data_IF_378019183529
#
_entry.id   IF_378019183529
#
_cell.length_a   1.000
_cell.length_b   1.000
_cell.length_c   1.000
_cell.angle_alpha   90.00
_cell.angle_beta   90.00
_cell.angle_gamma   90.00
#
_symmetry.space_group_name_H-M   'P 1'
#
loop_
_entity.id
_entity.type
_entity.pdbx_description
1 polymer ?
#
# COMPACT_ATOMS: atom_id res chain seq x y z
N UNK A 1 -3.94 30.31 -40.42
CA UNK A 1 -3.96 29.88 -39.21
C UNK A 1 -3.69 28.08 -39.49
N UNK A 2 -3.86 27.54 -40.73
CA UNK A 2 -3.87 26.13 -40.75
C UNK A 2 -2.06 25.49 -41.10
N UNK A 3 -1.13 26.03 -41.23
CA UNK A 3 -0.15 25.96 -40.98
C UNK A 3 0.46 24.99 -39.82
N UNK A 4 0.25 25.15 -38.76
CA UNK A 4 0.93 24.23 -37.50
C UNK A 4 -0.10 23.05 -37.74
N UNK A 5 -1.50 23.19 -37.72
CA UNK A 5 -2.06 21.55 -37.75
C UNK A 5 -1.42 20.52 -39.02
N UNK A 6 -1.18 21.21 -40.16
CA UNK A 6 -0.09 20.38 -40.78
C UNK A 6 1.23 19.61 -40.78
N UNK A 7 1.90 20.58 -39.94
CA UNK A 7 2.85 20.31 -39.47
C UNK A 7 2.90 19.21 -38.30
N UNK A 8 1.77 19.06 -37.49
CA UNK A 8 1.49 18.23 -36.86
C UNK A 8 1.18 16.65 -37.54
N UNK A 9 -0.05 16.83 -38.87
CA UNK A 9 -0.22 15.81 -39.20
C UNK A 9 1.27 14.88 -39.63
N UNK A 10 1.71 15.73 -40.73
CA UNK A 10 2.88 15.12 -41.06
C UNK A 10 4.15 14.66 -40.49
N UNK A 11 4.04 15.09 -38.77
CA UNK A 11 5.10 15.00 -37.84
C UNK A 11 4.80 13.71 -37.13
N UNK A 12 3.06 13.31 -37.12
CA UNK A 12 2.74 11.84 -36.76
C UNK A 12 2.42 10.96 -37.96
N UNK A 13 2.38 11.52 -39.12
CA UNK A 13 2.84 10.77 -40.37
C UNK A 13 4.58 9.93 -40.73
N UNK A 14 5.23 10.12 -40.44
CA UNK A 14 6.82 10.15 -40.05
C UNK A 14 7.09 9.35 -39.28
N UNK A 15 6.45 10.08 -37.90
CA UNK A 15 6.42 9.14 -36.36
C UNK A 15 5.82 7.80 -36.14
N UNK A 16 4.87 7.32 -37.46
CA UNK A 16 3.85 6.10 -37.50
C UNK A 16 3.29 5.90 -36.34
N UNK A 17 2.81 7.01 -35.43
CA UNK A 17 2.31 6.96 -34.26
C UNK A 17 0.53 7.30 -34.42
N UNK A 18 0.08 7.08 -35.66
CA UNK A 18 -0.93 7.24 -36.39
C UNK A 18 -2.17 6.79 -35.37
N UNK A 19 -2.15 5.33 -34.22
CA UNK A 19 -3.10 4.79 -33.50
C UNK A 19 -3.70 5.49 -32.76
N UNK A 20 -2.83 6.44 -31.50
CA UNK A 20 -3.25 7.51 -30.07
C UNK A 20 -3.83 8.94 -30.99
N UNK A 21 -3.26 8.97 -32.28
CA UNK A 21 -3.85 10.47 -32.90
C UNK A 21 -5.43 9.58 -33.66
N UNK A 22 -5.53 8.78 -34.12
CA UNK A 22 -7.06 7.89 -35.12
C UNK A 22 -7.48 7.66 -32.81
N UNK A 23 -7.00 6.99 -31.75
CA UNK A 23 -8.00 7.22 -30.72
C UNK A 23 -8.39 8.39 -30.27
N UNK A 24 -8.00 9.17 -30.35
CA UNK A 24 -8.22 10.70 -29.63
C UNK A 24 -9.19 11.10 -30.58
N UNK A 25 -8.84 11.39 -32.06
CA UNK A 25 -10.04 11.25 -32.91
C UNK A 25 -11.36 10.83 -32.88
N UNK A 26 -11.29 9.68 -32.61
CA UNK A 26 -12.63 8.52 -32.20
C UNK A 26 -13.34 9.27 -31.30
N UNK A 27 -12.56 9.44 -30.02
CA UNK A 27 -13.23 9.57 -28.73
C UNK A 27 -13.89 11.03 -29.23
N UNK A 28 -13.18 12.04 -29.83
CA UNK A 28 -13.95 13.35 -29.70
C UNK A 28 -14.89 13.19 -30.96
N UNK A 29 -14.48 12.13 -32.03
CA UNK A 29 -16.32 11.76 -32.94
C UNK A 29 -17.31 11.49 -32.09
N UNK A 30 -16.97 10.36 -30.79
CA UNK A 30 -18.36 9.94 -30.52
C UNK A 30 -18.89 11.11 -29.39
N UNK A 31 -17.94 11.76 -29.19
CA UNK A 31 -18.33 12.90 -27.70
C UNK A 31 -19.30 14.40 -29.02
N UNK A 32 -18.95 14.36 -30.17
CA UNK A 32 -19.43 15.18 -30.98
C UNK A 32 -20.60 14.93 -31.51
N UNK A 33 -20.62 13.42 -32.18
CA UNK A 33 -21.96 12.80 -32.61
C UNK A 33 -23.49 13.05 -31.95
N UNK A 34 -23.60 13.09 -30.59
CA UNK A 34 -24.75 13.34 -29.88
C UNK A 34 -25.10 15.22 -29.65
N UNK A 35 -23.65 15.86 -29.90
CA UNK A 35 -24.35 17.21 -29.27
C UNK A 35 -24.33 18.70 -30.65
N UNK A 36 -23.72 17.87 -31.63
CA UNK A 36 -24.23 18.52 -33.12
C UNK A 36 -23.41 19.95 -32.66
N UNK A 37 -22.25 20.08 -32.19
CA UNK A 37 -22.24 21.74 -32.65
C UNK A 37 -20.33 21.27 -31.86
N UNK A 38 -19.63 21.76 -32.35
CA UNK A 38 -17.97 22.22 -31.87
C UNK A 38 -17.65 22.47 -30.00
N UNK A 39 -17.25 21.26 -29.75
CA UNK A 39 -17.14 21.37 -27.92
C UNK A 39 -15.69 21.47 -27.74
N UNK A 40 -15.77 22.36 -26.49
CA UNK A 40 -14.09 22.77 -25.86
C UNK A 40 -13.46 21.27 -25.06
N UNK A 41 -12.57 21.24 -24.79
CA UNK A 41 -11.59 20.44 -24.15
C UNK A 41 -12.49 19.95 -22.68
N UNK A 42 -12.84 20.96 -22.44
CA UNK A 42 -13.66 20.86 -20.68
C UNK A 42 -15.19 19.93 -21.15
N UNK A 43 -16.04 20.59 -21.97
CA UNK A 43 -17.08 20.26 -22.79
C UNK A 43 -16.79 18.64 -22.72
N UNK A 44 -16.28 17.89 -23.96
CA UNK A 44 -15.75 16.89 -24.08
C UNK A 44 -15.13 16.30 -22.65
N UNK A 45 -14.74 16.40 -22.12
CA UNK A 45 -14.27 16.18 -20.59
C UNK A 45 -15.77 15.61 -19.69
N UNK A 46 -16.29 16.67 -19.64
CA UNK A 46 -17.57 16.77 -19.35
C UNK A 46 -18.56 15.62 -19.37
N UNK A 47 -18.73 15.77 -20.65
CA UNK A 47 -19.65 14.72 -21.41
C UNK A 47 -18.70 13.28 -21.02
N UNK A 48 -17.88 12.84 -20.83
CA UNK A 48 -16.99 11.48 -20.60
C UNK A 48 -17.23 11.14 -19.17
N UNK A 49 -17.28 11.89 -18.89
CA UNK A 49 -17.65 11.72 -16.63
C UNK A 49 -18.96 11.82 -16.75
N UNK A 50 -19.82 12.53 -17.31
CA UNK A 50 -21.74 12.09 -17.43
C UNK A 50 -21.27 10.61 -18.08
N UNK A 51 -21.17 10.00 -18.53
CA UNK A 51 -20.99 8.56 -19.14
C UNK A 51 -20.58 8.00 -18.12
N UNK A 52 -19.68 7.81 -18.07
CA UNK A 52 -18.81 7.47 -16.66
C UNK A 52 -19.61 7.03 -15.48
N UNK A 53 -20.27 8.38 -14.72
CA UNK A 53 -20.97 8.50 -13.56
C UNK A 53 -22.47 7.65 -14.17
N UNK A 54 -23.12 8.11 -14.79
CA UNK A 54 -24.36 6.93 -15.55
C UNK A 54 -24.19 5.42 -15.30
N UNK A 55 -23.05 4.88 -15.90
CA UNK A 55 -22.45 3.85 -16.06
C UNK A 55 -21.76 3.22 -14.91
N UNK A 56 -21.81 4.05 -13.97
CA UNK A 56 -21.59 3.02 -11.84
C UNK A 56 -22.90 3.55 -11.46
N UNK A 57 -23.81 4.40 -11.75
CA UNK A 57 -25.15 4.47 -10.74
C UNK A 57 -25.25 3.28 -11.54
N UNK A 58 -25.67 2.78 -13.04
CA UNK A 58 -26.57 1.63 -13.22
C UNK A 58 -25.78 0.16 -13.03
N UNK A 59 -24.62 0.27 -12.43
CA UNK A 59 -23.89 -1.14 -12.58
C UNK A 59 -23.25 -0.52 -11.10
N UNK A 60 -23.56 -1.00 -9.92
CA UNK A 60 -22.87 -0.54 -9.06
C UNK A 60 -21.72 -1.39 -8.66
N UNK A 61 -22.36 -2.60 -8.84
CA UNK A 61 -21.69 -4.10 -8.04
C UNK A 61 -20.62 -3.97 -9.20
N UNK A 62 -20.79 -3.97 -10.64
CA UNK A 62 -19.31 -3.49 -11.76
C UNK A 62 -18.35 -3.08 -11.12
N UNK A 63 -18.88 -1.63 -11.00
CA UNK A 63 -18.51 -0.52 -10.54
C UNK A 63 -17.12 -0.96 -9.33
N UNK A 64 -18.00 -1.56 -8.34
CA UNK A 64 -17.23 -1.79 -6.59
C UNK A 64 -16.18 -2.99 -7.25
N UNK A 65 -16.53 -4.05 -8.52
CA UNK A 65 -15.59 -4.66 -8.18
C UNK A 65 -14.31 -4.11 -9.50
N UNK A 66 -14.61 -3.57 -10.11
CA UNK A 66 -13.89 -2.62 -11.25
C UNK A 66 -12.96 -1.97 -9.93
N UNK A 67 -13.29 -1.10 -8.85
CA UNK A 67 -12.52 -0.32 -7.92
C UNK A 67 -11.40 -0.73 -6.91
N UNK A 68 -12.41 -2.19 -6.66
CA UNK A 68 -11.46 -3.03 -6.16
C UNK A 68 -10.06 -3.49 -6.41
N UNK A 69 -10.49 -3.92 -8.06
CA UNK A 69 -9.43 -4.04 -8.80
C UNK A 69 -8.38 -3.49 -8.81
N UNK A 70 -8.90 -2.02 -9.52
CA UNK A 70 -8.05 -1.46 -8.83
C UNK A 70 -7.17 -0.99 -7.43
N UNK A 71 -7.99 -1.18 -6.11
CA UNK A 71 -7.30 -1.30 -5.04
C UNK A 71 -5.79 -2.26 -5.30
N UNK A 72 -6.89 -3.68 -5.75
CA UNK A 72 -5.72 -4.74 -5.57
C UNK A 72 -4.32 -4.07 -5.98
N UNK A 73 -4.43 -3.29 -7.16
CA UNK A 73 -3.61 -2.97 -8.22
C UNK A 73 -2.03 -2.08 -7.16
N UNK A 74 -2.68 -1.71 -6.54
CA UNK A 74 -2.34 -0.43 -5.17
C UNK A 74 -1.11 -1.24 -4.16
N UNK A 75 -1.53 -2.42 -4.04
CA UNK A 75 -0.84 -3.71 -2.92
C UNK A 75 -0.02 -4.92 -3.70
N UNK A 76 -0.57 -4.86 -4.70
CA UNK A 76 0.40 -5.90 -5.65
C UNK A 76 1.36 -5.33 -5.99
N UNK A 77 2.49 -6.50 -6.66
CA UNK A 77 4.00 -6.00 -7.16
C UNK A 77 3.45 -5.63 -8.59
N UNK A 78 2.96 -5.59 -9.29
CA UNK A 78 2.53 -5.35 -10.41
C UNK A 78 3.12 -3.86 -10.70
N UNK A 79 4.03 -3.36 -11.58
CA UNK A 79 4.15 -2.58 -12.06
C UNK A 79 3.59 -1.56 -13.22
N UNK A 80 2.80 -0.53 -12.56
CA UNK A 80 2.21 0.36 -13.91
C UNK A 80 2.58 1.17 -14.08
N UNK A 81 3.02 1.29 -15.70
CA UNK A 81 4.19 2.33 -16.56
C UNK A 81 3.51 3.51 -16.93
N UNK A 82 3.89 4.75 -16.43
CA UNK A 82 2.78 6.06 -17.39
C UNK A 82 3.93 6.45 -18.43
N UNK A 83 4.98 7.09 -17.50
CA UNK A 83 5.88 8.01 -18.12
C UNK A 83 7.58 7.20 -18.27
N UNK A 84 7.46 6.53 -16.87
CA UNK A 84 8.61 5.90 -16.64
C UNK A 84 9.10 4.87 -15.59
N UNK A 85 9.45 3.99 -16.09
CA UNK A 85 9.94 2.37 -15.83
C UNK A 85 11.02 2.06 -14.40
N UNK A 86 9.80 2.38 -13.49
CA UNK A 86 11.11 1.97 -12.11
C UNK A 86 11.90 0.53 -12.02
N UNK A 87 11.37 -0.32 -13.22
CA UNK A 87 12.40 -1.89 -12.68
C UNK A 87 12.85 -1.59 -13.77
N UNK A 88 13.02 -0.61 -14.87
CA UNK A 88 14.38 -0.17 -15.80
C UNK A 88 15.07 0.39 -15.14
N UNK A 89 14.98 1.53 -14.39
CA UNK A 89 16.09 2.34 -13.21
C UNK A 89 16.57 1.31 -11.99
N UNK A 90 15.12 0.11 -11.78
CA UNK A 90 16.03 -1.00 -10.11
C UNK A 90 16.53 -1.79 -10.75
N UNK A 91 16.68 -2.65 -12.38
CA UNK A 91 17.16 -3.85 -12.46
C UNK A 91 18.21 -3.52 -13.89
N UNK A 92 18.12 -2.59 -14.16
CA UNK A 92 18.33 -2.38 -15.91
C UNK A 92 19.33 -1.48 -15.64
N UNK A 93 19.62 -0.49 -14.74
CA UNK A 93 20.59 0.29 -14.02
C UNK A 93 21.48 0.26 -13.02
N UNK A 94 22.65 0.38 -12.75
CA UNK A 94 23.18 -0.38 -11.98
C UNK A 94 23.52 0.71 -10.25
N UNK A 95 22.49 0.88 -9.86
CA UNK A 95 21.54 1.75 -8.93
C UNK A 95 22.01 1.14 -7.49
N UNK A 96 21.81 1.94 -6.18
CA UNK A 96 21.81 1.14 -5.16
C UNK A 96 19.87 0.50 -4.96
N UNK A 97 19.37 0.63 -5.91
CA UNK A 97 18.05 -0.05 -5.66
C UNK A 97 18.10 -1.58 -6.30
N UNK A 98 19.23 -1.81 -6.67
CA UNK A 98 19.81 -3.31 -6.35
C UNK A 98 19.67 -3.99 -5.44
N UNK A 99 20.28 -3.45 -4.38
CA UNK A 99 20.72 -4.36 -3.12
C UNK A 99 19.52 -3.81 -2.31
N UNK A 100 18.49 -3.44 -2.64
CA UNK A 100 17.33 -3.05 -2.02
C UNK A 100 16.13 -4.05 -2.25
N UNK A 101 16.26 -5.73 -1.00
CA UNK A 101 15.48 -6.56 -1.24
C UNK A 101 13.93 -6.44 -1.03
N UNK A 102 14.09 -5.40 0.09
CA UNK A 102 12.99 -5.08 0.76
C UNK A 102 11.76 -4.11 -0.75
N UNK A 103 11.17 -4.86 -1.43
CA UNK A 103 9.86 -4.49 -2.02
C UNK A 103 8.48 -4.10 -1.71
N UNK A 104 7.68 -3.66 -1.85
CA UNK A 104 6.15 -4.11 -1.79
C UNK A 104 5.51 -5.09 -1.70
N UNK A 105 6.07 -6.00 -2.28
CA UNK A 105 5.60 -7.19 -1.60
C UNK A 105 5.76 -7.70 -0.08
N UNK A 106 6.42 -7.26 0.40
CA UNK A 106 6.63 -7.34 1.68
C UNK A 106 6.47 -6.46 2.91
N UNK A 107 6.73 -5.27 2.11
CA UNK A 107 6.61 -4.12 3.17
C UNK A 107 4.84 -4.31 3.41
N UNK A 108 3.83 -4.52 2.25
CA UNK A 108 2.45 -4.50 2.48
C UNK A 108 1.61 -5.21 3.08
N UNK A 109 2.12 -6.44 3.11
CA UNK A 109 1.74 -7.73 4.48
C UNK A 109 2.39 -7.30 6.08
N UNK A 110 4.04 -7.48 6.07
CA UNK A 110 4.14 -7.31 6.99
C UNK A 110 4.14 -5.62 7.56
N UNK A 111 4.14 -4.95 7.35
CA UNK A 111 3.52 -3.16 6.95
C UNK A 111 2.20 -3.44 8.19
N UNK A 112 1.08 -3.86 7.34
CA UNK A 112 -0.35 -3.66 7.21
C UNK A 112 -0.22 -4.79 8.70
N UNK A 113 0.69 -6.04 8.95
CA UNK A 113 0.15 -6.66 10.10
C UNK A 113 0.49 -5.73 11.61
N UNK A 114 1.98 -4.69 11.17
CA UNK A 114 2.18 -4.16 12.01
C UNK A 114 1.58 -2.88 12.26
N UNK A 115 0.77 -2.26 11.34
CA UNK A 115 -0.11 -1.66 11.76
C UNK A 115 -1.84 -1.89 12.50
N UNK A 116 -1.47 -3.45 12.74
CA UNK A 116 -2.34 -3.55 13.48
C UNK A 116 -2.22 -4.67 14.76
N UNK A 117 -1.38 -5.21 14.70
CA UNK A 117 -0.40 -5.95 16.32
C UNK A 117 0.10 -5.05 16.79
N UNK A 118 0.92 -4.27 16.25
CA UNK A 118 1.45 -2.73 17.32
C UNK A 118 1.24 -2.04 17.86
N UNK A 119 -0.77 -1.94 17.33
CA UNK A 119 -1.32 -0.92 18.11
C UNK A 119 -1.58 -0.11 19.59
N UNK A 120 -0.53 0.92 19.71
CA UNK A 120 -0.64 1.53 21.24
C UNK A 120 -2.27 1.71 21.64
N UNK A 121 -2.34 0.28 22.94
CA UNK A 121 -3.44 0.69 23.45
C UNK A 121 -4.30 1.84 24.27
N UNK A 122 -2.77 2.75 25.22
CA UNK A 122 -2.67 3.72 25.51
C UNK A 122 -3.15 5.10 24.47
N UNK A 123 -3.13 4.94 23.49
CA UNK A 123 -3.06 6.13 22.66
C UNK A 123 -3.75 5.49 21.49
N UNK A 124 -4.46 5.47 21.48
CA UNK A 124 -5.43 4.68 20.39
C UNK A 124 -6.25 5.16 19.23
N UNK A 125 -6.74 6.22 19.84
CA UNK A 125 -7.43 7.91 19.10
C UNK A 125 -6.54 8.39 17.99
N UNK A 126 -5.52 8.92 18.47
CA UNK A 126 -4.15 9.68 17.77
C UNK A 126 -3.75 8.63 16.78
N UNK A 127 -3.62 7.67 17.30
CA UNK A 127 -3.01 5.99 16.46
C UNK A 127 -3.98 5.96 15.35
N UNK A 128 -5.08 6.36 15.47
CA UNK A 128 -6.48 5.80 14.67
C UNK A 128 -6.29 7.57 13.41
N UNK A 129 -5.99 8.19 14.05
CA UNK A 129 -6.21 9.52 13.12
C UNK A 129 -4.92 8.72 12.10
N UNK A 130 -3.83 8.91 12.78
CA UNK A 130 -2.58 8.84 11.73
C UNK A 130 -2.57 7.52 11.04
N UNK A 131 -3.31 6.52 11.35
CA UNK A 131 -3.25 5.24 10.53
C UNK A 131 -4.23 5.51 9.17
N UNK A 132 -5.56 6.49 9.84
CA UNK A 132 -6.73 6.80 8.39
C UNK A 132 -5.65 7.33 7.48
N UNK A 133 -4.68 7.90 7.50
CA UNK A 133 -3.68 8.39 6.42
C UNK A 133 -3.88 7.30 5.16
N UNK A 134 -3.43 6.09 5.47
CA UNK A 134 -3.31 4.78 5.09
C UNK A 134 -4.44 4.29 3.87
N UNK A 135 -5.76 4.29 4.25
CA UNK A 135 -6.32 4.16 3.58
C UNK A 135 -7.07 4.94 2.85
N UNK A 136 -7.07 6.51 3.42
CA UNK A 136 -7.39 7.59 2.65
C UNK A 136 -6.50 8.27 1.57
N UNK A 137 -5.53 7.81 1.42
CA UNK A 137 -4.83 8.32 0.86
C UNK A 137 -4.89 7.20 -0.22
N UNK A 138 -4.54 5.78 -0.13
CA UNK A 138 -5.30 4.73 -1.06
C UNK A 138 -6.69 4.63 -1.81
N UNK A 139 -7.69 5.02 -0.91
CA UNK A 139 -8.69 5.53 -1.63
C UNK A 139 -8.32 7.01 -2.91
N UNK A 140 -7.88 7.92 -2.51
CA UNK A 140 -7.63 8.77 -3.37
C UNK A 140 -6.45 8.93 -4.79
N UNK A 141 -5.69 7.65 -4.39
CA UNK A 141 -4.93 7.13 -5.64
C UNK A 141 -6.23 6.29 -6.31
N UNK A 142 -6.67 5.71 -5.83
CA UNK A 142 -7.98 4.78 -6.64
C UNK A 142 -8.90 5.81 -7.05
N UNK A 143 -9.55 6.70 -6.73
CA UNK A 143 -10.13 7.45 -7.71
C UNK A 143 -9.41 8.47 -8.68
N UNK A 144 -8.31 9.01 -8.96
CA UNK A 144 -7.85 9.44 -9.43
C UNK A 144 -6.93 8.17 -10.87
N UNK A 145 -5.61 7.67 -10.40
CA UNK A 145 -5.04 6.84 -11.32
C UNK A 145 -4.15 6.35 -10.49
N UNK A 146 -4.23 4.75 -10.58
CA UNK A 146 -3.31 3.74 -9.95
C UNK A 146 -1.42 4.00 -10.95
N UNK A 147 -0.75 4.46 -10.39
CA UNK A 147 0.76 4.52 -11.09
C UNK A 147 1.60 3.39 -9.89
N UNK A 148 2.74 3.35 -10.10
CA UNK A 148 3.87 2.75 -9.56
C UNK A 148 4.87 4.38 -8.53
N UNK A 149 4.18 5.34 -9.15
CA UNK A 149 5.04 6.66 -8.59
C UNK A 149 3.66 7.23 -7.22
N UNK A 150 2.71 6.82 -7.61
CA UNK A 150 1.67 7.20 -6.83
C UNK A 150 1.37 6.18 -5.83
N UNK A 151 2.06 5.37 -6.05
CA UNK A 151 1.93 4.32 -4.02
C UNK A 151 3.47 4.76 -3.53
N UNK A 152 4.34 5.47 -3.69
CA UNK A 152 4.95 5.53 -2.68
C UNK A 152 4.95 6.21 -1.53
N UNK A 153 4.16 7.36 -1.38
CA UNK A 153 3.75 7.96 -0.12
C UNK A 153 3.40 6.87 0.79
N UNK A 154 2.34 5.87 0.42
CA UNK A 154 1.90 4.85 0.77
C UNK A 154 2.78 3.60 1.34
N UNK A 155 4.40 3.78 1.41
CA UNK A 155 5.19 2.92 1.74
C UNK A 155 5.40 3.35 2.80
N UNK A 156 5.38 4.48 3.11
CA UNK A 156 5.94 5.13 4.37
C UNK A 156 5.62 4.80 5.65
N UNK A 157 4.46 4.80 5.95
CA UNK A 157 3.51 4.29 7.10
C UNK A 157 3.23 2.96 6.75
N UNK A 158 3.88 1.83 5.79
CA UNK A 158 3.66 1.16 5.72
C UNK A 158 5.56 0.30 6.30
N UNK A 159 6.32 1.03 6.17
CA UNK A 159 7.75 1.06 6.67
C UNK A 159 7.83 1.15 8.34
N UNK A 160 7.05 2.20 8.60
CA UNK A 160 6.73 2.39 10.08
C UNK A 160 6.41 1.47 11.21
N UNK A 161 4.98 0.96 10.32
CA UNK A 161 3.86 -0.12 10.59
C UNK A 161 5.09 -1.90 10.72
N UNK A 162 6.08 -1.92 9.43
CA UNK A 162 6.98 -2.84 9.72
C UNK A 162 7.94 -3.00 10.46
N UNK A 163 8.23 -2.26 10.97
CA UNK A 163 9.55 -1.79 12.23
C UNK A 163 7.95 -2.46 13.20
N UNK A 164 7.58 -1.85 13.36
CA UNK A 164 6.40 -2.01 14.77
C UNK A 164 6.34 -3.35 14.34
N UNK A 165 6.27 -4.03 13.56
CA UNK A 165 5.47 -5.53 13.76
C UNK A 165 6.83 -6.46 14.55
N UNK A 166 8.39 -6.00 14.03
CA UNK A 166 9.13 -6.65 14.46
C UNK A 166 9.16 -6.30 15.72
N UNK A 167 9.56 -5.02 16.31
CA UNK A 167 9.52 -4.47 17.79
C UNK A 167 8.16 -5.49 18.64
N UNK A 168 7.31 -5.86 18.21
CA UNK A 168 6.25 -5.86 18.78
C UNK A 168 6.25 -7.59 18.59
N UNK A 169 7.09 -8.62 17.85
CA UNK A 169 7.16 -9.76 17.93
C UNK A 169 8.33 -10.29 18.71
N UNK A 170 9.33 -9.35 18.67
CA UNK A 170 10.80 -9.15 19.60
C UNK A 170 10.22 -9.27 21.17
N UNK A 171 9.40 -8.10 21.48
CA UNK A 171 8.52 -8.01 22.69
C UNK A 171 8.05 -9.42 23.03
N UNK A 172 7.49 -9.74 22.45
CA UNK A 172 6.48 -11.23 22.83
C UNK A 172 7.69 -12.19 23.26
N UNK A 173 8.70 -12.44 22.70
CA UNK A 173 9.72 -12.86 22.92
C UNK A 173 10.62 -13.13 24.44
N UNK A 174 10.85 -11.82 24.70
CA UNK A 174 11.19 -11.32 25.60
C UNK A 174 10.06 -11.67 26.84
N UNK A 175 9.29 -11.20 26.77
CA UNK A 175 7.85 -11.79 28.11
C UNK A 175 7.88 -13.07 28.05
N UNK A 176 8.70 -14.37 26.91
CA UNK A 176 8.03 -15.47 26.62
C UNK A 176 9.55 -15.94 27.70
N UNK A 177 10.22 -15.50 28.16
CA UNK A 177 11.80 -15.71 28.36
C UNK A 177 11.98 -15.29 30.17
N UNK A 178 11.34 -14.57 30.24
CA UNK A 178 11.12 -13.81 31.32
C UNK A 178 10.41 -14.71 32.17
N UNK A 179 8.99 -15.13 31.84
CA UNK A 179 8.42 -16.01 32.18
C UNK A 179 8.50 -17.42 32.37
N UNK A 180 9.49 -17.69 31.87
CA UNK A 180 10.57 -19.12 31.80
C UNK A 180 11.68 -19.04 32.66
N UNK A 181 11.91 -18.02 32.89
CA UNK A 181 12.84 -18.14 33.70
C UNK A 181 12.15 -17.85 35.37
N UNK A 182 11.32 -17.07 35.44
CA UNK A 182 10.26 -17.09 36.88
C UNK A 182 9.87 -18.24 37.23
N UNK A 183 9.74 -19.43 36.71
CA UNK A 183 9.23 -20.34 36.43
C UNK A 183 9.99 -21.20 37.35
N UNK A 184 11.28 -21.36 36.05
CA UNK A 184 12.65 -22.47 36.54
C UNK A 184 12.99 -21.87 38.38
N UNK A 185 13.15 -20.60 38.58
CA UNK A 185 13.63 -20.18 39.61
C UNK A 185 12.56 -20.30 40.92
N UNK A 186 10.92 -20.20 40.51
CA UNK A 186 9.72 -20.66 41.54
C UNK A 186 9.97 -22.21 41.90
N UNK A 187 10.64 -23.10 40.86
CA UNK A 187 10.60 -24.18 41.02
C UNK A 187 11.93 -24.45 41.99
N UNK A 188 12.89 -23.97 41.44
CA UNK A 188 13.89 -24.28 42.64
C UNK A 188 14.16 -24.10 43.61
N UNK A 189 13.22 -22.87 44.14
CA UNK A 189 13.40 -22.47 45.32
C UNK A 189 12.31 -23.09 46.13
N UNK A 190 11.17 -23.93 45.24
CA UNK A 190 10.73 -25.06 46.36
C UNK A 190 11.28 -25.88 46.69
N UNK A 191 12.14 -26.55 45.77
CA UNK A 191 12.85 -27.35 45.97
C UNK A 191 13.90 -27.61 46.83
N UNK A 192 14.99 -26.61 47.33
CA UNK A 192 15.29 -25.82 48.18
C UNK A 192 14.85 -25.92 49.32
N UNK A 193 13.72 -25.11 49.48
CA UNK A 193 12.57 -25.40 50.77
C UNK A 193 12.55 -26.73 51.31
N UNK A 194 12.04 -27.68 50.19
CA UNK A 194 11.91 -28.81 50.66
C UNK A 194 12.98 -29.94 50.93
N UNK A 195 14.27 -29.75 50.48
CA UNK A 195 15.55 -30.64 50.59
C UNK A 195 16.37 -29.78 51.81
N UNK A 196 15.36 -28.75 52.61
CA UNK A 196 16.28 -27.96 53.92
C UNK A 196 16.16 -28.85 54.95
N UNK A 197 17.64 -29.61 55.72
CA UNK A 197 17.17 -30.35 56.73
C UNK A 197 16.67 -29.81 57.75
N UNK A 198 15.40 -30.82 58.21
CA UNK A 198 14.81 -30.49 59.41
C UNK A 198 16.02 -30.21 60.53
N UNK A 199 16.15 -29.67 61.16
CA UNK A 199 17.54 -28.65 62.39
C UNK A 199 16.51 -30.32 63.57
N UNK A 200 17.21 -31.10 63.11
CA UNK A 200 16.61 -32.22 64.66
C UNK A 200 17.10 -31.31 65.74
N UNK A 201 16.24 -30.64 66.88
CA UNK A 201 16.67 -29.69 67.76
C UNK A 201 17.21 -31.26 68.92
N UNK A 202 17.84 -31.43 69.21
CA UNK A 202 18.99 -32.14 69.74
C UNK A 202 17.87 -31.43 71.44
N UNK A 203 16.99 -32.06 72.32
CA UNK A 203 17.14 -32.15 73.38
C UNK A 203 18.30 -32.88 73.94
N UNK A 204 19.18 -32.45 74.73
CA UNK A 204 19.72 -32.53 75.70
C UNK A 204 18.96 -31.79 77.05
N UNK A 205 18.19 -32.81 77.67
CA UNK A 205 18.76 -33.42 78.85
C UNK A 205 20.30 -32.87 79.27
N UNK A 206 19.84 -32.41 80.93
CA UNK A 206 19.07 -32.52 82.16
C UNK A 206 19.82 -31.67 83.11
#
# INVERSE_FOLDING_TARGET
MWQPAIAIVGLLAVARRWRPALLMCAGLFVALLPVGRPLDDGEVSAYFYGLGWQWIRLHPGAAAALFSRKMLYLFNRAHIFLNYSSPFYARDMRTVLLVLIVGAWLLVPLGGAGLIAAAPRDRIVPYLIWVSFVPAYAVSVAVFFVSERDRLPLLVPLCAGAGAFVDWGLGLFRLKAEATGDREEGTRRSWMAAVRPKRFHTSSER
#
